data_IF_763459268133
#
_entry.id   IF_763459268133
#
_cell.length_a   1.000
_cell.length_b   1.000
_cell.length_c   1.000
_cell.angle_alpha   90.00
_cell.angle_beta   90.00
_cell.angle_gamma   90.00
#
_symmetry.space_group_name_H-M   'P 1'
#
loop_
_entity.id
_entity.type
_entity.pdbx_description
1 polymer ?
#
# COMPACT_ATOMS: atom_id res chain seq x y z
N UNK A 1 -3.36 13.11 -15.96
CA UNK A 1 -3.62 12.10 -15.72
C UNK A 1 -3.27 10.95 -14.71
N UNK A 2 -4.37 11.33 -14.06
CA UNK A 2 -4.76 9.98 -12.52
C UNK A 2 -4.01 8.85 -13.17
N UNK A 3 -3.00 7.92 -13.03
CA UNK A 3 -2.54 7.07 -13.25
C UNK A 3 -3.76 5.85 -12.83
N UNK A 4 -4.17 4.33 -13.66
CA UNK A 4 -4.60 3.98 -13.09
C UNK A 4 -4.31 3.27 -11.54
N UNK A 5 -4.16 3.38 -10.49
CA UNK A 5 -3.06 3.34 -8.94
C UNK A 5 -3.76 1.51 -8.64
N UNK A 6 -4.47 1.24 -9.35
CA UNK A 6 -4.89 -0.43 -8.86
C UNK A 6 -4.38 -1.13 -9.41
N UNK A 7 -3.92 -1.51 -10.89
CA UNK A 7 -2.40 -2.35 -12.05
C UNK A 7 -1.54 -2.57 -11.21
N UNK A 8 -1.25 -0.81 -10.77
CA UNK A 8 0.04 -0.39 -10.59
C UNK A 8 0.72 -0.82 -9.19
N UNK A 9 -0.47 -0.40 -7.70
CA UNK A 9 -0.55 -1.09 -6.67
C UNK A 9 -0.73 -2.67 -6.60
N UNK A 10 -1.45 -3.25 -6.95
CA UNK A 10 -1.24 -4.57 -7.57
C UNK A 10 -0.23 -5.49 -7.76
N UNK A 11 0.62 -4.56 -8.58
CA UNK A 11 1.59 -5.27 -9.36
C UNK A 11 3.24 -4.98 -7.92
N UNK A 12 2.71 -4.03 -7.26
CA UNK A 12 3.68 -3.35 -6.00
C UNK A 12 3.68 -4.49 -4.77
N UNK A 13 2.36 -5.10 -4.47
CA UNK A 13 2.06 -5.96 -3.69
C UNK A 13 2.14 -7.51 -4.04
N UNK A 14 2.04 -7.69 -4.90
CA UNK A 14 2.51 -8.81 -5.17
C UNK A 14 4.16 -9.03 -5.71
N UNK A 15 5.13 -8.05 -5.84
CA UNK A 15 6.43 -8.09 -6.01
C UNK A 15 7.21 -8.10 -4.56
N UNK A 16 6.31 -7.16 -3.81
CA UNK A 16 6.90 -7.46 -2.19
C UNK A 16 6.57 -8.48 -1.21
N UNK A 17 5.44 -9.00 -1.79
CA UNK A 17 4.66 -10.70 -1.07
C UNK A 17 5.53 -11.56 -1.52
N UNK A 18 6.44 -11.69 -2.72
CA UNK A 18 7.15 -12.85 -3.06
C UNK A 18 8.11 -12.43 -4.14
N UNK A 19 8.61 -11.78 -3.69
CA UNK A 19 10.29 -11.38 -4.25
C UNK A 19 11.43 -12.92 -4.26
N UNK A 20 11.26 -13.71 -4.00
CA UNK A 20 11.80 -14.81 -4.15
C UNK A 20 10.92 -16.47 -4.66
N UNK A 21 9.52 -15.82 -5.21
CA UNK A 21 8.71 -16.95 -5.68
C UNK A 21 7.34 -16.03 -6.51
N UNK A 22 8.15 -15.83 -8.02
CA UNK A 22 6.86 -15.21 -8.95
C UNK A 22 6.27 -15.71 -9.49
N UNK A 23 5.41 -17.31 -8.87
CA UNK A 23 4.39 -18.28 -9.51
C UNK A 23 3.47 -18.27 -8.43
N UNK A 24 3.49 -17.04 -7.56
CA UNK A 24 2.30 -16.70 -6.93
C UNK A 24 0.95 -16.85 -6.94
N UNK A 25 0.30 -17.96 -6.51
CA UNK A 25 -1.27 -18.36 -6.79
C UNK A 25 -2.13 -17.44 -5.76
N UNK A 26 -1.95 -16.50 -5.26
CA UNK A 26 -2.74 -15.95 -4.26
C UNK A 26 -3.81 -14.64 -4.39
N UNK A 27 -4.35 -14.48 -4.39
CA UNK A 27 -5.30 -13.68 -4.60
C UNK A 27 -5.03 -12.16 -4.25
N UNK A 28 -5.07 -11.24 -4.67
CA UNK A 28 -5.46 -9.45 -4.70
C UNK A 28 -6.75 -8.86 -4.34
N UNK A 29 -7.19 -8.33 -2.99
CA UNK A 29 -8.01 -7.90 -2.71
C UNK A 29 -8.12 -6.32 -2.81
N UNK A 30 -9.05 -5.41 -3.34
CA UNK A 30 -8.83 -3.85 -3.14
C UNK A 30 -9.58 -3.59 -1.84
N UNK A 31 -8.78 -3.29 -0.87
CA UNK A 31 -9.76 -3.10 0.69
C UNK A 31 -10.34 -1.42 0.39
N UNK A 32 -9.67 -0.60 -0.29
CA UNK A 32 -10.10 0.61 -1.13
C UNK A 32 -10.10 1.63 -1.73
N UNK A 33 -11.35 2.37 -2.32
CA UNK A 33 -10.98 2.80 -3.87
C UNK A 33 -11.84 3.58 -3.91
N UNK A 34 -11.04 4.96 -3.39
CA UNK A 34 -11.81 6.35 -3.11
C UNK A 34 -11.11 7.44 -3.82
N UNK A 35 -10.95 8.44 -3.70
CA UNK A 35 -10.51 9.58 -4.49
C UNK A 35 -9.15 9.95 -3.84
N UNK A 36 -9.47 10.13 -2.30
CA UNK A 36 -7.92 10.38 -1.44
C UNK A 36 -7.07 9.50 -1.15
N UNK A 37 -7.67 7.97 -1.72
CA UNK A 37 -6.59 6.72 -1.15
C UNK A 37 -7.18 5.61 -2.18
N UNK A 38 -5.62 5.02 -2.20
CA UNK A 38 -6.24 3.53 -2.67
C UNK A 38 -5.43 2.40 -1.89
N UNK A 39 -6.02 1.23 -1.46
CA UNK A 39 -5.34 0.04 -0.53
C UNK A 39 -5.76 -1.15 -1.58
N UNK A 40 -5.11 -1.90 -1.48
CA UNK A 40 -4.45 -3.43 -1.98
C UNK A 40 -4.29 -4.13 -1.21
N UNK A 41 -4.83 -5.46 -0.87
CA UNK A 41 -3.82 -6.39 0.01
C UNK A 41 -3.65 -7.45 -0.84
N UNK A 42 -2.31 -8.19 -0.89
CA UNK A 42 -2.04 -9.34 -1.54
C UNK A 42 -1.35 -10.49 -0.61
N UNK A 43 -1.54 -11.30 -0.27
CA UNK A 43 -1.06 -12.01 0.70
C UNK A 43 -0.88 -11.69 2.30
N UNK A 44 0.42 -11.20 2.83
CA UNK A 44 0.35 -10.95 3.96
C UNK A 44 0.99 -9.27 3.67
N UNK A 45 0.89 -8.78 2.20
CA UNK A 45 1.39 -7.35 1.88
C UNK A 45 -0.03 -6.08 1.93
N UNK A 46 -0.24 -5.42 2.23
CA UNK A 46 -0.64 -4.05 1.94
C UNK A 46 -0.09 -2.83 1.34
N UNK A 47 -0.32 -2.76 0.35
CA UNK A 47 0.47 -1.60 -0.30
C UNK A 47 -0.96 -0.19 -0.70
N UNK A 48 -0.48 0.61 -0.38
CA UNK A 48 -1.43 2.10 -0.10
C UNK A 48 -1.02 3.03 -1.17
N UNK A 49 -2.04 4.18 -1.74
CA UNK A 49 -1.39 5.12 -2.53
C UNK A 49 -2.37 6.08 -1.77
N UNK A 50 -1.44 7.49 -1.76
CA UNK A 50 -2.48 8.52 -1.23
C UNK A 50 -3.04 9.56 -2.81
N UNK A 51 -4.24 9.98 -2.48
CA UNK A 51 -4.13 11.25 -3.61
C UNK A 51 -2.78 12.09 -4.30
N UNK A 52 -2.71 12.13 -5.23
CA UNK A 52 -1.71 12.61 -6.21
C UNK A 52 -1.07 14.78 -5.31
N UNK A 53 -2.30 14.80 -4.87
CA UNK A 53 -2.63 16.55 -4.38
C UNK A 53 -2.71 16.42 -2.64
N UNK A 54 -2.15 15.51 -2.22
CA UNK A 54 -2.21 15.21 -0.59
C UNK A 54 -1.00 15.56 -0.56
N UNK A 55 -1.40 16.85 0.62
CA UNK A 55 -0.13 17.49 1.82
C UNK A 55 0.94 16.57 2.57
N UNK A 56 1.91 16.08 1.99
CA UNK A 56 2.87 15.68 2.27
C UNK A 56 3.65 15.78 3.13
N UNK A 57 4.18 17.18 3.58
CA UNK A 57 4.18 17.24 4.66
C UNK A 57 3.32 17.03 6.02
N UNK A 58 1.80 17.34 6.10
CA UNK A 58 1.02 16.60 6.87
C UNK A 58 1.08 15.24 6.97
N UNK A 59 0.84 14.51 5.99
CA UNK A 59 1.13 13.27 5.88
C UNK A 59 2.17 12.46 6.86
N UNK A 60 3.51 13.26 6.43
CA UNK A 60 4.55 12.49 7.01
C UNK A 60 4.40 12.97 8.78
N UNK A 61 3.82 13.91 9.14
CA UNK A 61 3.68 14.11 10.52
C UNK A 61 2.62 13.06 11.50
N UNK A 62 1.73 12.58 10.44
CA UNK A 62 0.73 11.54 10.54
C UNK A 62 1.58 10.08 10.91
N UNK A 63 2.42 9.89 9.49
CA UNK A 63 3.00 8.81 9.90
C UNK A 63 4.21 8.60 10.68
N UNK A 64 4.67 9.51 11.22
CA UNK A 64 5.65 9.55 12.04
C UNK A 64 4.90 8.98 13.74
N UNK A 65 3.71 10.00 13.90
CA UNK A 65 2.96 9.71 14.63
C UNK A 65 2.57 8.32 15.12
N UNK A 66 2.24 8.09 13.93
CA UNK A 66 1.85 6.02 13.59
C UNK A 66 3.01 5.57 13.87
N UNK A 67 4.32 5.56 13.56
CA UNK A 67 5.17 4.80 13.70
C UNK A 67 5.66 4.77 15.14
N UNK A 68 5.33 5.39 15.81
CA UNK A 68 5.58 5.83 17.67
C UNK A 68 4.61 4.68 18.38
N UNK A 69 3.50 4.30 17.67
CA UNK A 69 2.37 3.81 17.86
C UNK A 69 2.29 2.27 17.41
N UNK A 70 2.68 0.92 19.02
CA UNK A 70 2.72 0.19 18.28
C UNK A 70 1.69 -0.96 17.72
N UNK A 71 0.96 -1.41 16.33
CA UNK A 71 0.52 -2.50 16.25
C UNK A 71 -0.65 -1.20 14.84
N UNK A 72 -0.32 0.03 14.77
CA UNK A 72 -0.49 0.65 13.97
C UNK A 72 -0.01 0.88 12.51
N UNK A 73 1.16 0.57 12.57
CA UNK A 73 1.70 0.13 10.87
C UNK A 73 2.18 -1.11 10.94
N UNK A 74 2.38 -1.46 9.99
CA UNK A 74 2.70 -3.20 9.63
C UNK A 74 3.94 -2.74 9.22
N UNK A 75 5.09 -3.83 9.67
CA UNK A 75 6.52 -3.80 9.61
C UNK A 75 6.55 -3.89 8.39
N UNK A 76 7.85 -2.73 7.97
CA UNK A 76 8.03 -2.20 6.67
C UNK A 76 8.33 -3.85 5.89
N UNK A 77 7.99 -3.86 4.94
CA UNK A 77 8.55 -5.13 4.09
C UNK A 77 10.21 -5.36 3.43
N UNK A 78 10.62 -6.26 3.83
CA UNK A 78 11.79 -6.42 3.89
C UNK A 78 12.83 -6.35 2.52
#
# INVERSE_FOLDING_TARGET
MTEDLLPALTARAAEAAHIRDPACLCTTATLALREDTTVVRHAATVAKAHAPDTDTAALAVRTAVAARLPGILLPPLA
#
